data_IF_028493697375
#
_entry.id   IF_028493697375
#
_cell.length_a   1.000
_cell.length_b   1.000
_cell.length_c   1.000
_cell.angle_alpha   90.00
_cell.angle_beta   90.00
_cell.angle_gamma   90.00
#
_symmetry.space_group_name_H-M   'P 1'
#
loop_
_entity.id
_entity.type
_entity.pdbx_description
1 polymer ?
#
# COMPACT_ATOMS: atom_id res chain seq x y z
N UNK A 1 2.37 -6.01 -18.87
CA UNK A 1 1.80 -5.29 -17.50
C UNK A 1 1.23 -6.88 -17.06
N UNK A 2 1.58 -7.42 -15.83
CA UNK A 2 0.69 -8.40 -15.34
C UNK A 2 0.04 -7.34 -14.54
N UNK A 3 -1.03 -7.29 -14.97
CA UNK A 3 -1.84 -5.62 -13.98
C UNK A 3 -2.82 -6.73 -12.76
N UNK A 4 -2.38 -8.22 -12.83
CA UNK A 4 -3.06 -8.72 -11.99
C UNK A 4 -2.95 -9.01 -10.53
N UNK A 5 -1.66 -8.58 -10.29
CA UNK A 5 -1.04 -8.46 -8.68
C UNK A 5 -1.26 -7.34 -7.88
N UNK A 6 -1.77 -6.43 -8.83
CA UNK A 6 -2.03 -5.34 -8.15
C UNK A 6 -3.63 -4.72 -8.09
N UNK A 7 -3.78 -4.82 -8.58
CA UNK A 7 -5.69 -5.05 -8.75
C UNK A 7 -6.39 -6.29 -7.20
N UNK A 8 -5.31 -7.24 -7.44
CA UNK A 8 -5.76 -7.87 -6.39
C UNK A 8 -5.66 -7.71 -5.16
N UNK A 9 -4.55 -6.57 -4.83
CA UNK A 9 -4.11 -5.83 -3.61
C UNK A 9 -5.49 -4.53 -3.75
N UNK A 10 -5.49 -3.88 -4.50
CA UNK A 10 -6.56 -2.99 -4.38
C UNK A 10 -7.70 -3.01 -4.33
N UNK A 11 -8.38 -4.37 -4.63
CA UNK A 11 -9.45 -5.09 -4.20
C UNK A 11 -9.68 -4.89 -2.64
N UNK A 12 -8.58 -6.01 -2.07
CA UNK A 12 -8.09 -6.38 -0.69
C UNK A 12 -8.27 -4.76 0.02
N UNK A 13 -7.74 -3.54 -0.74
CA UNK A 13 -7.88 -2.23 -0.05
C UNK A 13 -8.82 -1.65 0.08
N UNK A 14 -9.65 -2.16 -0.73
CA UNK A 14 -11.11 -1.38 -0.71
C UNK A 14 -12.07 -2.05 -0.03
N UNK A 15 -12.06 -3.92 0.00
CA UNK A 15 -12.61 -4.33 1.07
C UNK A 15 -11.87 -3.78 2.72
N UNK A 16 -10.78 -3.65 2.94
CA UNK A 16 -10.26 -2.81 4.05
C UNK A 16 -10.94 -1.45 4.56
N UNK A 17 -11.17 -0.16 3.39
CA UNK A 17 -11.68 0.76 3.81
C UNK A 17 -13.27 0.81 3.91
N UNK A 18 -13.79 -0.30 3.15
CA UNK A 18 -15.12 -0.94 3.58
C UNK A 18 -15.78 -1.23 4.93
N UNK A 19 -14.65 -2.28 5.15
CA UNK A 19 -14.41 -3.09 7.03
C UNK A 19 -14.50 -1.78 7.79
N UNK A 20 -13.54 -0.70 7.78
CA UNK A 20 -13.52 0.30 8.39
C UNK A 20 -14.57 1.28 8.60
N UNK A 21 -14.90 1.51 7.55
CA UNK A 21 -16.50 2.09 7.71
C UNK A 21 -17.44 1.82 7.97
N UNK A 22 -17.71 0.18 8.55
CA UNK A 22 -18.72 -0.46 8.72
C UNK A 22 -18.63 -0.29 10.57
N UNK A 23 -17.04 -0.59 10.81
CA UNK A 23 -16.33 -0.30 12.17
C UNK A 23 -17.36 0.86 12.80
N UNK A 24 -16.75 2.09 12.02
CA UNK A 24 -17.54 3.29 12.30
C UNK A 24 -18.81 3.66 13.02
N UNK A 25 -19.64 2.98 11.54
CA UNK A 25 -20.69 3.03 11.98
C UNK A 25 -21.82 2.19 12.79
N UNK A 26 -20.87 1.30 13.17
CA UNK A 26 -21.48 0.28 13.87
C UNK A 26 -20.70 0.88 15.66
N UNK A 27 -20.36 1.60 15.92
CA UNK A 27 -19.60 2.10 16.81
C UNK A 27 -18.73 1.31 17.74
N UNK A 28 -18.15 0.64 16.57
CA UNK A 28 -16.96 -0.05 17.45
C UNK A 28 -15.87 0.06 18.37
N UNK A 29 -15.15 0.20 18.97
CA UNK A 29 -14.21 0.38 20.07
C UNK A 29 -12.99 1.27 18.85
N UNK A 30 -12.66 2.52 19.41
CA UNK A 30 -11.73 3.24 18.24
C UNK A 30 -10.34 2.57 18.81
N UNK A 31 -9.70 1.99 19.70
CA UNK A 31 -8.69 1.22 19.25
C UNK A 31 -8.55 -0.51 18.04
N UNK A 32 -9.69 -0.60 17.67
CA UNK A 32 -10.16 -1.46 16.97
C UNK A 32 -9.93 -0.82 15.26
N UNK A 33 -10.65 0.48 15.35
CA UNK A 33 -10.80 1.07 14.57
C UNK A 33 -9.39 1.56 13.65
N UNK A 34 -8.37 2.45 14.71
CA UNK A 34 -7.36 2.52 14.15
C UNK A 34 -6.64 1.11 13.71
N UNK A 35 -6.21 -0.09 14.84
CA UNK A 35 -5.75 -1.34 13.77
C UNK A 35 -5.66 -1.34 12.71
N UNK A 36 -7.05 -1.54 12.21
CA UNK A 36 -7.38 -1.56 10.72
C UNK A 36 -6.97 -0.64 9.66
N UNK A 37 -7.02 0.92 10.46
CA UNK A 37 -6.38 2.38 9.51
C UNK A 37 -4.88 1.88 9.48
N UNK A 38 -4.31 1.38 10.39
CA UNK A 38 -2.71 1.09 10.13
C UNK A 38 -1.98 0.32 9.24
N UNK A 39 -3.67 -1.31 9.15
CA UNK A 39 -2.97 -2.31 8.46
C UNK A 39 -3.50 -1.78 6.96
N UNK A 40 -4.40 -1.28 6.63
CA UNK A 40 -4.86 -0.42 5.14
C UNK A 40 -3.83 0.63 4.64
N UNK A 41 -3.08 1.63 5.51
CA UNK A 41 -2.00 2.25 5.36
C UNK A 41 -0.86 1.69 4.83
N UNK A 42 -0.48 0.42 5.99
CA UNK A 42 0.43 -0.79 5.28
C UNK A 42 0.39 -1.43 3.76
N UNK A 43 -0.59 -1.47 3.73
CA UNK A 43 -1.02 -2.13 2.34
C UNK A 43 -1.16 -1.34 1.22
N UNK A 44 -1.40 -0.33 1.65
CA UNK A 44 -0.97 0.90 0.29
C UNK A 44 0.16 1.02 0.15
N UNK A 45 0.86 1.69 1.33
CA UNK A 45 2.68 1.64 1.00
C UNK A 45 3.01 0.74 0.18
N UNK A 46 2.58 -1.07 0.50
CA UNK A 46 3.09 -1.89 -0.37
C UNK A 46 2.64 -1.77 -1.95
N UNK A 47 1.45 -1.28 -2.15
CA UNK A 47 1.11 -0.95 -3.55
C UNK A 47 2.12 0.17 -4.31
N UNK A 48 2.12 1.05 -3.70
CA UNK A 48 3.21 2.44 -4.00
C UNK A 48 4.16 1.81 -4.08
N UNK A 49 4.72 1.24 -3.30
CA UNK A 49 6.34 0.22 -3.49
C UNK A 49 5.88 -0.44 -4.97
N UNK A 50 5.22 -1.13 -4.85
CA UNK A 50 5.09 -1.87 -6.17
C UNK A 50 5.20 -1.33 -7.43
N UNK A 51 4.07 -0.24 -7.53
CA UNK A 51 4.03 0.54 -8.67
C UNK A 51 5.28 1.54 -8.89
N UNK A 52 5.85 2.13 -8.23
CA UNK A 52 7.49 2.50 -8.21
C UNK A 52 8.53 1.56 -8.63
N UNK A 53 8.38 0.49 -8.05
CA UNK A 53 9.43 -0.37 -8.81
C UNK A 53 9.23 -0.47 -10.64
N UNK A 54 8.44 -0.99 -10.48
CA UNK A 54 7.50 -1.19 -12.33
C UNK A 54 7.91 -0.37 -13.17
N UNK A 55 7.95 0.59 -12.51
CA UNK A 55 8.52 2.39 -13.29
C UNK A 55 9.22 2.36 -13.17
N UNK A 56 10.39 1.88 -12.46
CA UNK A 56 12.06 2.42 -12.10
C UNK A 56 12.57 0.98 -12.89
N UNK A 57 11.67 -0.29 -13.10
CA UNK A 57 12.59 -1.29 -14.16
C UNK A 57 12.27 -1.03 -15.59
N UNK A 58 11.21 -0.32 -15.87
CA UNK A 58 11.39 -0.04 -17.54
C UNK A 58 11.72 1.05 -17.69
N UNK A 59 12.20 1.92 -17.15
CA UNK A 59 12.93 3.35 -17.00
C UNK A 59 14.08 3.43 -17.28
N UNK A 60 14.51 2.42 -16.40
CA UNK A 60 16.00 2.22 -16.31
C UNK A 60 16.65 0.92 -16.04
N UNK A 61 17.26 0.06 -17.22
CA UNK A 61 17.97 -0.88 -16.62
C UNK A 61 19.08 -0.98 -15.52
N UNK A 62 18.33 -1.33 -14.46
CA UNK A 62 19.10 -1.59 -13.28
C UNK A 62 20.33 -0.76 -12.52
N UNK A 63 20.72 0.60 -12.96
CA UNK A 63 21.87 1.47 -12.40
C UNK A 63 22.18 1.98 -11.20
N UNK A 64 20.67 1.92 -9.80
CA UNK A 64 21.03 2.26 -8.35
C UNK A 64 19.50 1.69 -7.97
N UNK A 65 19.67 0.39 -7.13
CA UNK A 65 19.10 0.26 -6.27
C UNK A 65 18.87 0.39 -5.06
N UNK A 66 20.17 1.21 -4.67
CA UNK A 66 20.25 1.96 -3.43
C UNK A 66 19.30 3.31 -3.75
N UNK A 67 19.65 3.81 -4.66
CA UNK A 67 18.61 5.53 -4.39
C UNK A 67 16.99 4.80 -4.69
N UNK A 68 16.43 3.62 -4.90
CA UNK A 68 15.34 3.20 -5.08
C UNK A 68 14.96 3.09 -3.60
N UNK A 69 16.01 2.23 -3.09
CA UNK A 69 15.38 1.94 -1.66
C UNK A 69 15.45 3.16 -0.65
N UNK A 70 16.26 4.20 -1.20
CA UNK A 70 16.35 5.49 -0.26
C UNK A 70 15.14 6.67 -0.53
N UNK A 71 14.14 6.37 -1.94
CA UNK A 71 13.42 6.92 -1.97
C UNK A 71 11.84 6.19 -1.65
N UNK A 72 12.13 5.05 -1.84
CA UNK A 72 10.96 4.36 -0.73
C UNK A 72 10.89 4.34 0.63
N UNK A 73 12.13 4.45 1.17
CA UNK A 73 11.91 4.59 2.74
C UNK A 73 11.70 5.92 3.09
N UNK A 74 11.70 7.36 2.27
CA UNK A 74 11.81 8.32 2.19
C UNK A 74 9.54 8.52 1.93
N UNK A 75 9.49 8.07 1.15
CA UNK A 75 8.30 8.22 0.50
C UNK A 75 6.98 7.36 1.40
N UNK A 76 7.56 6.07 2.14
CA UNK A 76 6.73 4.99 3.14
C UNK A 76 7.00 4.86 4.40
N UNK A 77 7.97 5.64 4.86
CA UNK A 77 8.19 5.93 6.72
C UNK A 77 8.99 4.39 6.88
N UNK A 78 9.30 3.51 5.75
CA UNK A 78 9.90 2.22 6.17
C UNK A 78 10.99 2.25 6.76
#
# INVERSE_FOLDING_TARGET
MKIQPIDARLNRLVGQIEGIRRMINGGRQSGDVIQQILAARQALSRVGIMVLKEELMKKNGMKNAKATQKLLDKLFGL
#
